data_IF_288593022576
#
_entry.id   IF_288593022576
#
_cell.length_a   1.000
_cell.length_b   1.000
_cell.length_c   1.000
_cell.angle_alpha   90.00
_cell.angle_beta   90.00
_cell.angle_gamma   90.00
#
_symmetry.space_group_name_H-M   'P 1'
#
loop_
_entity.id
_entity.type
_entity.pdbx_description
1 polymer ?
#
# COMPACT_ATOMS: atom_id res chain seq x y z
N UNK A 1 11.55 -8.34 2.52
CA UNK A 1 11.17 -6.75 2.75
C UNK A 1 12.52 -6.27 3.18
N UNK A 2 13.15 -4.83 2.71
CA UNK A 2 14.49 -4.74 2.74
C UNK A 2 14.35 -3.46 2.99
N UNK A 3 14.29 -2.75 4.52
CA UNK A 3 13.97 -1.64 4.80
C UNK A 3 15.15 -0.32 4.29
N UNK A 4 15.57 0.30 3.64
CA UNK A 4 16.48 1.35 3.41
C UNK A 4 16.70 2.32 4.15
N UNK A 5 17.22 2.31 4.92
CA UNK A 5 17.58 3.51 6.28
C UNK A 5 16.41 4.32 6.51
N UNK A 6 16.09 4.44 7.85
CA UNK A 6 15.14 5.40 8.48
C UNK A 6 14.78 4.60 9.72
N UNK A 7 14.35 5.22 10.79
CA UNK A 7 13.78 4.90 11.71
C UNK A 7 12.22 5.12 11.79
N UNK A 8 11.08 4.29 11.35
CA UNK A 8 9.96 4.18 11.40
C UNK A 8 9.55 4.21 12.63
N UNK A 9 8.44 5.16 13.34
CA UNK A 9 8.12 5.20 14.44
C UNK A 9 6.81 4.09 14.26
N UNK A 10 6.84 3.42 15.60
CA UNK A 10 5.71 2.37 16.00
C UNK A 10 4.34 2.30 15.02
N UNK A 11 4.03 3.99 15.10
CA UNK A 11 2.89 4.22 14.95
C UNK A 11 2.82 3.70 13.63
N UNK A 12 3.65 5.08 12.63
CA UNK A 12 3.29 5.35 11.09
C UNK A 12 3.99 3.78 10.60
N UNK A 13 4.39 2.71 11.56
CA UNK A 13 4.56 1.38 11.07
C UNK A 13 3.34 0.54 10.84
N UNK A 14 2.24 0.98 11.94
CA UNK A 14 1.28 0.02 12.31
C UNK A 14 0.22 1.32 10.72
N UNK A 15 0.17 2.33 10.83
CA UNK A 15 -0.13 2.99 9.95
C UNK A 15 -0.12 2.27 8.32
N UNK A 16 1.08 1.93 7.87
CA UNK A 16 1.71 1.54 6.87
C UNK A 16 1.07 -0.38 6.62
N UNK A 17 1.24 -1.05 7.61
CA UNK A 17 0.72 -1.98 7.67
C UNK A 17 -0.81 -2.15 7.46
N UNK A 18 -1.77 -1.45 8.06
CA UNK A 18 -3.22 -0.85 7.86
C UNK A 18 -3.52 -0.99 6.50
N UNK A 19 -2.02 0.40 5.98
CA UNK A 19 -2.44 0.59 4.38
C UNK A 19 -2.52 -0.58 3.45
N UNK A 20 -1.28 -1.23 3.89
CA UNK A 20 -0.92 -2.39 3.22
C UNK A 20 -2.11 -3.68 2.96
N UNK A 21 -2.85 -3.89 3.66
CA UNK A 21 -3.81 -4.75 4.15
C UNK A 21 -5.10 -4.29 3.55
N UNK A 22 -5.11 -3.11 3.52
CA UNK A 22 -6.69 -2.75 2.64
C UNK A 22 -6.25 -2.18 1.55
N UNK A 23 -5.21 -2.18 0.70
CA UNK A 23 -4.96 -2.17 -0.72
C UNK A 23 -4.19 -3.63 -1.40
N UNK A 24 -3.97 -4.65 -0.46
CA UNK A 24 -3.12 -5.84 -0.87
C UNK A 24 -3.41 -6.01 -2.37
N UNK A 25 -5.04 -6.43 -2.66
CA UNK A 25 -5.57 -6.89 -3.69
C UNK A 25 -5.15 -6.13 -4.88
N UNK A 26 -5.56 -4.79 -4.77
CA UNK A 26 -4.97 -3.90 -5.57
C UNK A 26 -3.46 -3.69 -6.19
N UNK A 27 -3.08 -4.04 -5.12
CA UNK A 27 -1.22 -4.02 -5.41
C UNK A 27 -0.88 -4.86 -5.96
N UNK A 28 -1.60 -6.35 -5.96
CA UNK A 28 -1.29 -7.48 -6.21
C UNK A 28 -1.30 -7.38 -7.77
N UNK A 29 -2.49 -7.04 -7.82
CA UNK A 29 -3.78 -7.09 -9.36
C UNK A 29 -2.90 -6.40 -10.43
N UNK A 30 -2.43 -5.38 -9.69
CA UNK A 30 -1.68 -4.47 -10.47
C UNK A 30 -0.02 -4.93 -10.74
N UNK A 31 0.39 -5.84 -10.05
CA UNK A 31 2.11 -6.41 -10.19
C UNK A 31 1.74 -7.48 -10.90
N UNK A 32 0.67 -8.58 -11.04
CA UNK A 32 0.42 -9.16 -12.17
C UNK A 32 -0.28 -8.92 -13.47
N UNK A 33 -0.81 -7.21 -13.35
CA UNK A 33 -0.89 -6.99 -14.93
C UNK A 33 -2.21 -7.67 -14.89
N UNK A 34 -3.14 -7.46 -14.04
CA UNK A 34 -4.28 -7.85 -13.86
C UNK A 34 -5.41 -6.11 -14.00
N UNK A 35 -4.50 -5.31 -13.51
CA UNK A 35 -4.65 -3.75 -13.60
C UNK A 35 -4.03 -3.36 -14.57
N UNK A 36 -3.70 -3.55 -15.91
CA UNK A 36 -2.71 -2.95 -16.89
C UNK A 36 -2.42 -1.51 -17.19
N UNK A 37 -3.19 -0.04 -16.80
CA UNK A 37 -2.80 1.06 -16.39
C UNK A 37 -2.26 1.18 -14.69
N UNK A 38 -1.76 1.80 -14.72
CA UNK A 38 -0.96 2.17 -13.72
C UNK A 38 -2.29 3.47 -12.73
N UNK A 39 -2.79 4.23 -13.77
CA UNK A 39 -3.92 5.19 -13.57
C UNK A 39 -4.81 4.58 -12.42
N UNK A 40 -5.52 3.47 -13.30
CA UNK A 40 -6.22 2.63 -12.49
C UNK A 40 -5.73 2.06 -10.96
N UNK A 41 -4.66 1.84 -11.37
CA UNK A 41 -4.26 0.93 -9.70
C UNK A 41 -4.25 2.15 -9.08
N UNK A 42 -3.75 3.55 -8.86
CA UNK A 42 -3.97 4.30 -7.96
C UNK A 42 -5.11 4.95 -7.76
N UNK A 43 -6.37 4.78 -8.65
CA UNK A 43 -7.64 5.45 -8.50
C UNK A 43 -8.71 3.81 -7.95
N UNK A 44 -7.51 2.82 -7.57
CA UNK A 44 -8.37 1.87 -7.05
C UNK A 44 -7.64 1.48 -5.20
N UNK A 45 -6.96 2.84 -5.16
CA UNK A 45 -5.62 2.54 -3.56
C UNK A 45 -6.97 3.57 -2.72
N UNK A 46 -7.09 2.86 -1.75
CA UNK A 46 -8.00 3.61 -0.76
C UNK A 46 -7.22 3.72 0.64
N UNK A 47 -6.97 5.32 0.74
CA UNK A 47 -6.34 5.62 1.88
C UNK A 47 -6.43 5.60 3.63
N UNK A 48 -5.54 4.72 4.38
CA UNK A 48 -5.95 4.48 5.74
C UNK A 48 -6.14 5.37 6.91
N UNK A 49 -7.36 5.49 7.40
CA UNK A 49 -7.58 6.25 8.58
C UNK A 49 -6.94 6.72 9.15
N UNK A 50 -6.78 7.83 10.07
CA UNK A 50 -6.22 8.37 10.78
C UNK A 50 -6.53 8.55 12.21
N UNK A 51 -7.55 8.17 12.35
CA UNK A 51 -8.82 8.32 13.24
C UNK A 51 -7.78 7.62 14.46
#
# INVERSE_FOLDING_TARGET
MRVIRGTLDPRDLALLTRWIELNRNTLVDYWNGDIEYTEDAIAAIVPVDRS
#
